data_IF_745442244964
#
_entry.id   IF_745442244964
#
_cell.length_a   1.000
_cell.length_b   1.000
_cell.length_c   1.000
_cell.angle_alpha   90.00
_cell.angle_beta   90.00
_cell.angle_gamma   90.00
#
_symmetry.space_group_name_H-M   'P 1'
#
loop_
_entity.id
_entity.type
_entity.pdbx_description
1 polymer ?
#
# COMPACT_ATOMS: atom_id res chain seq x y z
N UNK A 1 17.79 11.21 -5.35
CA UNK A 1 17.48 11.56 -3.61
C UNK A 1 16.10 11.24 -3.56
N UNK A 2 15.75 9.92 -2.63
CA UNK A 2 14.60 10.07 -2.43
C UNK A 2 14.13 10.64 -1.16
N UNK A 3 13.33 11.54 -0.87
CA UNK A 3 12.46 11.98 0.15
C UNK A 3 12.01 10.86 1.27
N UNK A 4 12.84 10.62 2.06
CA UNK A 4 12.12 9.84 3.12
C UNK A 4 11.20 10.09 3.98
N UNK A 5 9.89 9.51 4.21
CA UNK A 5 8.90 10.22 4.97
C UNK A 5 8.93 8.81 5.63
N UNK A 6 8.41 8.99 7.36
CA UNK A 6 7.70 8.47 8.39
C UNK A 6 6.31 8.92 8.29
N UNK A 7 5.69 7.05 8.36
CA UNK A 7 4.02 7.12 8.59
C UNK A 7 3.59 6.72 9.40
N UNK A 8 2.80 7.36 10.29
CA UNK A 8 1.64 6.27 11.08
C UNK A 8 0.54 6.22 10.74
N UNK A 9 -0.38 5.23 11.28
CA UNK A 9 -1.91 4.96 11.13
C UNK A 9 -2.31 4.76 10.32
N UNK A 10 -3.84 4.00 10.10
CA UNK A 10 -3.86 2.90 9.17
C UNK A 10 -5.84 3.55 8.69
N UNK A 11 -6.04 3.11 7.24
CA UNK A 11 -7.33 2.85 7.28
C UNK A 11 -7.91 1.71 7.33
N UNK A 12 -9.06 1.51 8.27
CA UNK A 12 -10.16 0.60 8.13
C UNK A 12 -10.71 0.26 6.79
N UNK A 13 -10.91 -1.25 6.91
CA UNK A 13 -12.26 -1.37 5.27
C UNK A 13 -13.11 -2.49 5.71
N UNK A 14 -14.52 -1.85 5.70
CA UNK A 14 -15.25 -2.76 6.07
C UNK A 14 -16.16 -2.69 4.82
N UNK A 15 -17.00 -3.97 4.49
CA UNK A 15 -16.47 -5.44 5.19
C UNK A 15 -14.70 -5.72 4.48
N UNK A 16 -14.21 -6.21 5.58
CA UNK A 16 -12.92 -6.62 5.36
C UNK A 16 -12.78 -7.45 4.09
N UNK A 17 -11.25 -7.53 3.47
CA UNK A 17 -10.76 -7.47 2.21
C UNK A 17 -10.93 -8.97 2.49
N UNK A 18 -11.35 -9.69 1.07
CA UNK A 18 -11.17 -11.11 1.57
C UNK A 18 -9.96 -11.62 0.35
N UNK A 19 -9.68 -12.87 0.42
CA UNK A 19 -7.95 -13.53 -0.08
C UNK A 19 -7.77 -12.93 -1.17
N UNK A 20 -8.65 -12.86 -2.36
CA UNK A 20 -8.26 -12.38 -4.16
C UNK A 20 -8.01 -10.83 -3.67
N UNK A 21 -8.95 -10.10 -2.73
CA UNK A 21 -8.56 -8.45 -2.78
C UNK A 21 -7.21 -8.52 -2.36
N UNK A 22 -7.26 -9.08 -1.06
CA UNK A 22 -5.53 -8.78 -0.02
C UNK A 22 -4.51 -9.13 -1.24
N UNK A 23 -4.39 -10.56 -1.63
CA UNK A 23 -3.94 -10.93 -2.54
C UNK A 23 -3.34 -10.09 -4.09
N UNK A 24 -4.18 -9.10 -4.15
CA UNK A 24 -3.87 -8.07 -5.32
C UNK A 24 -3.52 -6.85 -4.77
N UNK A 25 -4.15 -6.68 -3.66
CA UNK A 25 -3.33 -5.06 -3.57
C UNK A 25 -1.56 -5.73 -2.10
N UNK A 26 -1.59 -6.77 -1.94
CA UNK A 26 0.41 -7.15 -1.39
C UNK A 26 0.81 -7.42 -2.58
N UNK A 27 0.47 -7.73 -3.69
CA UNK A 27 0.89 -8.18 -5.11
C UNK A 27 1.67 -6.77 -6.00
N UNK A 28 0.40 -6.06 -5.73
CA UNK A 28 0.58 -4.45 -6.64
C UNK A 28 1.85 -3.37 -5.58
N UNK A 29 1.63 -4.13 -4.19
CA UNK A 29 2.41 -3.84 -3.19
C UNK A 29 4.11 -4.01 -3.40
N UNK A 30 4.36 -5.33 -3.64
CA UNK A 30 5.50 -6.07 -3.80
C UNK A 30 6.15 -6.16 -5.15
N UNK A 31 5.82 -5.18 -6.11
CA UNK A 31 6.32 -5.41 -7.63
C UNK A 31 7.09 -4.45 -7.51
N UNK A 32 8.01 -4.28 -7.52
CA UNK A 32 9.20 -3.97 -8.42
C UNK A 32 9.22 -3.76 -10.12
N UNK A 33 7.76 -4.97 -10.34
CA UNK A 33 7.88 -5.09 -11.88
C UNK A 33 7.03 -4.67 -12.71
N UNK A 34 5.97 -3.04 -12.08
CA UNK A 34 5.38 -2.34 -12.68
C UNK A 34 6.82 -1.22 -13.36
N UNK A 35 7.56 -2.06 -13.90
CA UNK A 35 8.24 -0.78 -15.03
C UNK A 35 8.20 -1.24 -16.12
N UNK A 36 7.78 -0.65 -17.44
CA UNK A 36 6.71 -0.48 -18.31
C UNK A 36 7.45 -1.37 -19.69
N UNK A 37 7.90 -2.42 -19.45
CA UNK A 37 8.44 -3.17 -20.35
C UNK A 37 8.72 -4.51 -20.03
N UNK A 38 7.68 -5.24 -20.37
CA UNK A 38 7.16 -6.79 -20.70
C UNK A 38 6.52 -7.21 -22.30
N UNK A 39 6.99 -6.56 -23.22
CA UNK A 39 7.02 -7.12 -23.93
C UNK A 39 7.65 -8.85 -23.73
N UNK A 40 6.77 -9.74 -23.24
CA UNK A 40 7.14 -10.71 -23.18
C UNK A 40 5.81 -11.76 -23.29
N UNK A 41 5.68 -12.40 -24.22
CA UNK A 41 4.56 -13.29 -24.78
C UNK A 41 4.72 -15.03 -23.62
N UNK A 42 3.90 -14.83 -23.03
CA UNK A 42 3.21 -15.80 -21.71
C UNK A 42 2.03 -15.73 -22.12
N UNK A 43 1.28 -16.95 -22.52
CA UNK A 43 -0.16 -17.52 -22.51
C UNK A 43 -1.09 -16.48 -21.60
N UNK A 44 -1.86 -15.66 -22.09
CA UNK A 44 -2.85 -14.41 -21.51
C UNK A 44 -3.98 -15.35 -21.24
N UNK A 45 -4.15 -16.30 -20.36
CA UNK A 45 -6.11 -16.14 -20.04
C UNK A 45 -6.28 -15.05 -19.46
N UNK A 46 -7.80 -14.99 -20.09
CA UNK A 46 -8.96 -13.67 -19.85
C UNK A 46 -8.57 -13.20 -18.36
N UNK A 47 -8.35 -13.48 -18.17
CA UNK A 47 -8.18 -13.48 -16.23
C UNK A 47 -7.22 -12.00 -16.76
N UNK A 48 -5.94 -12.82 -17.01
CA UNK A 48 -4.52 -11.94 -16.92
C UNK A 48 -4.64 -10.67 -18.00
N UNK A 49 -5.31 -10.71 -19.15
CA UNK A 49 -5.56 -9.70 -19.88
C UNK A 49 -6.28 -8.60 -19.17
N UNK A 50 -7.35 -8.72 -18.48
CA UNK A 50 -8.10 -8.40 -17.75
C UNK A 50 -7.92 -7.00 -17.03
N UNK A 51 -6.39 -8.16 -16.10
CA UNK A 51 -5.87 -7.23 -15.35
C UNK A 51 -4.88 -6.86 -15.59
N UNK A 52 -4.14 -7.09 -16.79
CA UNK A 52 -3.20 -6.33 -17.24
C UNK A 52 -3.54 -4.86 -17.69
N UNK A 53 -4.66 -4.75 -18.45
CA UNK A 53 -5.31 -3.47 -18.60
C UNK A 53 -5.59 -3.04 -17.62
N UNK A 54 -6.62 -2.84 -16.29
CA UNK A 54 -6.51 -2.51 -14.98
C UNK A 54 -5.31 -1.92 -14.60
N UNK A 55 -4.42 -2.47 -14.81
CA UNK A 55 -3.26 -2.42 -14.12
C UNK A 55 -2.51 -1.36 -15.25
N UNK A 56 -2.38 -1.06 -16.45
CA UNK A 56 -2.18 -0.51 -17.09
C UNK A 56 -2.30 1.14 -16.98
N UNK A 57 -3.90 1.21 -16.12
CA UNK A 57 -4.32 2.45 -16.15
C UNK A 57 -3.26 3.02 -14.81
N UNK A 58 -3.08 2.26 -14.31
CA UNK A 58 -2.54 2.44 -12.78
C UNK A 58 -1.11 3.81 -12.62
N UNK A 59 -0.83 4.13 -11.52
CA UNK A 59 -0.16 5.50 -11.34
C UNK A 59 1.06 4.89 -11.96
N UNK A 60 2.26 6.07 -11.99
CA UNK A 60 3.74 5.51 -12.50
C UNK A 60 4.41 5.40 -11.13
N UNK A 61 4.77 4.11 -11.16
CA UNK A 61 5.81 3.57 -9.83
C UNK A 61 5.18 1.95 -9.29
N UNK A 62 5.09 2.08 -7.99
CA UNK A 62 4.43 1.01 -7.50
C UNK A 62 3.59 1.38 -6.29
N UNK A 63 2.60 0.85 -5.84
CA UNK A 63 2.00 0.89 -4.43
C UNK A 63 2.47 0.74 -3.35
N UNK A 64 2.70 1.57 -2.21
CA UNK A 64 3.35 1.20 -0.64
C UNK A 64 2.19 0.86 0.03
N UNK A 65 0.50 0.79 -0.56
CA UNK A 65 -0.13 0.39 0.54
C UNK A 65 -0.67 -1.23 0.84
N UNK A 66 -0.41 -1.64 1.93
CA UNK A 66 -0.64 -3.36 1.92
C UNK A 66 -1.43 -3.59 3.23
N UNK A 67 -1.94 -4.91 2.59
CA UNK A 67 -3.12 -5.00 3.45
C UNK A 67 -3.06 -5.97 4.82
N UNK A 68 -3.66 -5.64 6.04
CA UNK A 68 -3.11 -6.79 6.97
C UNK A 68 -3.66 -7.75 6.91
N UNK A 69 -2.96 -8.97 7.38
CA UNK A 69 -3.53 -10.41 7.42
C UNK A 69 -4.82 -10.77 7.54
N UNK A 70 -5.52 -10.11 7.91
CA UNK A 70 -7.06 -10.37 8.36
C UNK A 70 -8.25 -9.41 7.21
N UNK A 71 -7.27 -8.65 6.04
CA UNK A 71 -7.68 -7.73 5.39
C UNK A 71 -8.71 -6.24 5.79
N UNK A 72 -9.03 -6.40 7.54
CA UNK A 72 -9.79 -5.09 8.37
C UNK A 72 -8.69 -3.90 7.84
N UNK A 73 -8.07 -3.52 7.51
CA UNK A 73 -6.95 -2.32 7.34
C UNK A 73 -6.05 -2.44 6.10
N UNK A 74 -5.62 -1.07 5.91
CA UNK A 74 -4.26 -0.91 4.99
C UNK A 74 -3.60 -0.13 6.04
N UNK A 75 -2.35 -0.55 5.36
CA UNK A 75 -1.16 0.68 6.15
C UNK A 75 0.01 1.01 4.92
N UNK A 76 0.26 2.14 5.25
CA UNK A 76 1.44 2.52 3.89
C UNK A 76 2.98 2.27 4.60
N UNK A 77 3.60 1.36 3.75
CA UNK A 77 4.90 0.67 4.32
C UNK A 77 5.76 1.62 4.08
N UNK A 78 6.08 2.56 4.15
CA UNK A 78 6.97 3.90 4.34
C UNK A 78 8.01 3.61 2.93
N UNK A 79 7.59 3.47 1.96
CA UNK A 79 8.68 3.35 1.10
C UNK A 79 9.51 4.25 0.14
N UNK A 80 10.23 4.54 -1.05
CA UNK A 80 11.08 5.77 -1.36
C UNK A 80 10.32 6.85 -1.99
N UNK A 81 8.78 6.46 -2.19
CA UNK A 81 8.00 7.19 -3.30
C UNK A 81 6.76 7.78 -2.57
N UNK A 82 7.04 8.26 -1.34
CA UNK A 82 5.75 8.93 -0.94
C UNK A 82 4.63 9.99 -1.71
N UNK A 83 5.18 10.63 -2.49
CA UNK A 83 3.90 11.57 -3.65
C UNK A 83 3.35 10.48 -4.16
N UNK A 84 3.90 9.32 -4.59
CA UNK A 84 2.56 8.70 -4.78
C UNK A 84 1.61 7.61 -4.64
N UNK A 85 1.57 8.06 -2.98
CA UNK A 85 1.08 7.51 -1.69
C UNK A 85 -0.92 7.86 -1.98
N UNK A 86 -0.87 8.90 -2.45
CA UNK A 86 -2.71 9.60 -2.78
C UNK A 86 -3.43 8.89 -4.07
N UNK A 87 -2.34 9.16 -5.00
CA UNK A 87 -2.64 8.78 -6.64
C UNK A 87 -2.78 7.13 -6.03
N UNK A 88 -2.09 5.76 -5.72
CA UNK A 88 -2.41 5.07 -5.93
C UNK A 88 -3.12 4.47 -4.26
N UNK A 89 -3.62 5.51 -3.59
CA UNK A 89 -4.77 4.94 -2.84
C UNK A 89 -6.07 5.34 -3.44
N UNK A 90 -6.25 6.46 -4.44
CA UNK A 90 -7.62 6.62 -5.07
C UNK A 90 -7.32 5.84 -6.07
N UNK A 91 -6.44 5.41 -6.93
CA UNK A 91 -6.40 4.30 -7.62
C UNK A 91 -7.28 2.86 -7.43
N UNK A 92 -6.59 2.05 -6.08
CA UNK A 92 -6.78 1.17 -5.19
C UNK A 92 -8.50 1.45 -5.13
N UNK A 93 -8.75 2.01 -4.72
CA UNK A 93 -10.13 2.32 -4.26
C UNK A 93 -11.43 2.29 -5.60
N UNK A 94 -10.90 2.70 -6.06
CA UNK A 94 -11.85 2.98 -7.59
C UNK A 94 -11.76 2.24 -8.57
N UNK A 95 -10.95 1.52 -8.39
CA UNK A 95 -10.25 0.05 -9.50
C UNK A 95 -10.59 -1.06 -8.62
N UNK A 96 -10.83 -1.35 -7.75
CA UNK A 96 -10.93 -2.59 -6.86
C UNK A 96 -11.45 -2.88 -5.50
N UNK A 97 -11.67 -1.71 -4.97
CA UNK A 97 -12.10 -1.97 -3.26
C UNK A 97 -13.81 -1.06 -3.41
N UNK A 98 -14.40 -0.08 -3.94
CA UNK A 98 -15.49 0.66 -3.57
C UNK A 98 -16.62 0.20 -4.73
N UNK A 99 -17.71 0.68 -4.33
CA UNK A 99 -18.75 0.34 -4.60
C UNK A 99 -18.86 1.33 -6.73
N UNK A 100 -18.71 0.65 -7.37
CA UNK A 100 -19.06 1.31 -8.68
C UNK A 100 -16.91 0.85 -9.03
N UNK A 101 -16.31 0.46 -8.66
CA UNK A 101 -15.34 0.29 -8.79
C UNK A 101 -14.70 -0.56 -10.42
N UNK A 102 -14.15 0.00 -10.89
CA UNK A 102 -13.78 -0.68 -12.78
C UNK A 102 -13.61 -2.33 -12.81
N UNK A 103 -13.08 -2.84 -11.60
CA UNK A 103 -13.37 -4.48 -11.44
C UNK A 103 -14.76 -5.10 -11.35
N UNK A 104 -15.14 -4.47 -10.67
CA UNK A 104 -17.19 -4.77 -10.67
C UNK A 104 -17.61 -5.17 -11.48
N UNK A 105 -17.98 -6.60 -11.62
CA UNK A 105 -19.04 -7.68 -12.61
C UNK A 105 -18.02 -7.31 -13.53
N UNK A 106 -17.07 -7.38 -13.68
CA UNK A 106 -15.46 -7.78 -15.10
C UNK A 106 -15.24 -8.99 -14.64
N UNK A 107 -15.43 -9.67 -15.65
CA UNK A 107 -14.62 -11.51 -16.17
C UNK A 107 -12.72 -10.96 -15.85
N UNK A 108 -12.66 -12.05 -14.95
CA UNK A 108 -11.55 -12.11 -14.11
C UNK A 108 -11.38 -11.31 -12.70
N UNK A 109 -12.39 -10.49 -12.32
CA UNK A 109 -12.47 -10.18 -11.14
C UNK A 109 -13.75 -10.62 -10.36
N UNK A 110 -14.26 -12.33 -10.92
CA UNK A 110 -15.72 -12.50 -9.90
C UNK A 110 -15.81 -12.44 -8.95
N UNK A 111 -14.24 -12.85 -7.93
CA UNK A 111 -14.17 -12.65 -6.67
C UNK A 111 -14.16 -11.15 -5.75
N UNK A 112 -13.88 -10.18 -6.73
CA UNK A 112 -14.33 -9.16 -5.85
C UNK A 112 -15.31 -8.47 -5.78
N UNK A 113 -15.80 -7.93 -4.22
CA UNK A 113 -16.75 -7.58 -3.73
C UNK A 113 -17.43 -6.24 -4.01
N UNK A 114 -16.12 -5.48 -4.30
CA UNK A 114 -16.20 -3.88 -4.73
C UNK A 114 -17.41 -3.43 -3.50
N UNK A 115 -17.61 -3.55 -2.46
CA UNK A 115 -18.52 -2.86 -2.07
C UNK A 115 -17.58 -2.61 -0.32
N UNK A 116 -16.86 -1.80 -0.37
CA UNK A 116 -15.88 -1.48 0.85
C UNK A 116 -15.92 0.15 1.35
N UNK A 117 -16.14 0.20 2.37
CA UNK A 117 -15.72 1.64 2.74
C UNK A 117 -14.99 1.67 3.52
N UNK A 118 -13.77 2.57 3.28
CA UNK A 118 -12.47 3.07 3.62
C UNK A 118 -12.42 4.11 5.02
N UNK A 119 -12.16 4.26 6.05
CA UNK A 119 -12.27 4.82 7.25
C UNK A 119 -11.23 4.97 7.74
N UNK A 120 -10.46 6.52 8.15
CA UNK A 120 -9.36 6.56 8.69
C UNK A 120 -8.35 7.27 8.45
N UNK A 121 -6.86 7.44 9.08
CA UNK A 121 -5.46 8.59 8.93
C UNK A 121 -4.57 7.64 9.02
N UNK A 122 -3.90 8.09 7.93
CA UNK A 122 -2.48 8.23 7.63
C UNK A 122 -1.86 8.98 7.83
N UNK A 123 -1.15 9.51 8.72
CA UNK A 123 0.40 10.92 8.73
C UNK A 123 1.16 10.28 8.55
N UNK A 124 1.78 11.35 7.59
CA UNK A 124 3.20 11.30 6.81
C UNK A 124 4.20 12.47 7.36
N UNK A 125 5.21 12.27 8.12
CA UNK A 125 6.23 12.90 8.31
C UNK A 125 7.48 13.46 7.68
N UNK A 126 7.51 14.16 7.15
CA UNK A 126 9.02 14.25 6.17
C UNK A 126 10.51 14.09 7.43
N UNK A 127 11.34 13.58 6.82
CA UNK A 127 13.10 13.43 7.23
C UNK A 127 13.81 14.57 6.95
N UNK A 128 13.53 15.33 5.89
CA UNK A 128 14.34 16.39 5.32
C UNK A 128 13.88 17.81 5.84
N UNK A 129 12.28 17.97 6.11
CA UNK A 129 11.99 19.48 6.38
C UNK A 129 11.17 19.57 7.58
N UNK A 130 10.89 18.13 7.60
CA UNK A 130 9.72 18.07 9.24
C UNK A 130 8.50 18.53 8.73
N UNK A 131 7.82 18.55 7.35
CA UNK A 131 6.18 18.36 6.74
C UNK A 131 6.07 17.74 7.37
N UNK A 132 5.02 17.88 7.87
CA UNK A 132 3.61 16.75 8.30
C UNK A 132 2.28 17.45 8.06
N UNK A 133 1.79 15.95 7.29
CA UNK A 133 0.31 16.07 6.58
C UNK A 133 0.00 14.58 7.29
N UNK A 134 -1.63 15.37 7.13
CA UNK A 134 -2.52 13.56 7.23
C UNK A 134 -3.34 13.70 6.09
N UNK A 135 -3.34 12.45 5.61
CA UNK A 135 -4.35 11.69 4.76
C UNK A 135 -5.14 10.85 5.28
N UNK A 136 -6.72 11.57 5.51
CA UNK A 136 -7.97 10.95 6.16
C UNK A 136 -8.87 10.57 4.87
N UNK A 137 -9.03 9.29 5.14
CA UNK A 137 -10.26 8.47 4.79
C UNK A 137 -11.57 8.88 5.11
N UNK A 138 -12.88 8.98 5.24
CA UNK A 138 -14.06 9.44 5.39
C UNK A 138 -15.01 8.72 4.57
N UNK A 139 -15.84 7.71 4.55
CA UNK A 139 -16.54 7.32 3.33
C UNK A 139 -15.59 7.22 1.96
N UNK A 140 -15.00 6.88 2.12
CA UNK A 140 -14.25 6.79 0.48
C UNK A 140 -13.87 7.96 0.26
N UNK A 141 -13.97 9.02 0.51
CA UNK A 141 -13.36 10.19 0.32
C UNK A 141 -12.17 10.77 0.99
N UNK A 142 -11.09 10.62 -0.15
CA UNK A 142 -9.86 11.37 0.33
C UNK A 142 -9.81 12.49 0.50
N UNK A 143 -9.24 12.75 1.65
CA UNK A 143 -8.81 14.15 2.25
C UNK A 143 -7.48 14.62 2.32
N UNK A 144 -6.53 15.49 2.37
CA UNK A 144 -5.24 15.63 2.55
C UNK A 144 -4.96 16.98 3.30
N UNK A 145 -4.84 17.04 4.33
CA UNK A 145 -4.42 17.93 5.27
C UNK A 145 -2.76 18.60 5.21
N UNK A 146 -2.51 19.84 4.96
CA UNK A 146 -0.91 20.27 5.68
C UNK A 146 -1.12 20.30 7.37
N UNK A 147 -0.75 19.33 8.08
CA UNK A 147 -0.41 20.02 9.76
C UNK A 147 0.59 20.82 9.82
N UNK A 148 1.56 20.77 8.91
CA UNK A 148 2.40 21.46 9.46
C UNK A 148 3.35 21.80 8.29
N UNK A 149 3.52 23.12 8.08
CA UNK A 149 4.96 22.87 6.67
C UNK A 149 6.23 22.56 6.55
N UNK A 150 6.79 22.24 7.82
CA UNK A 150 8.23 21.75 8.01
C UNK A 150 8.94 23.80 7.61
N UNK A 151 10.21 23.59 7.98
CA UNK A 151 11.41 24.44 7.99
C UNK A 151 12.27 23.90 7.16
N UNK A 152 12.41 24.97 6.26
CA UNK A 152 13.32 25.03 4.81
C UNK A 152 14.63 25.41 5.64
N UNK A 153 15.73 24.05 5.45
CA UNK A 153 16.89 24.28 6.03
C UNK A 153 16.95 23.35 6.99
N UNK A 154 15.85 22.47 7.36
CA UNK A 154 16.81 21.42 8.46
C UNK A 154 16.93 20.00 7.96
N UNK A 155 17.02 20.32 6.58
CA UNK A 155 18.34 18.47 6.53
C UNK A 155 19.40 18.03 6.91
N UNK A 156 20.02 19.03 7.71
CA UNK A 156 20.82 18.56 8.57
C UNK A 156 20.71 18.23 9.90
N UNK A 157 19.29 18.46 9.87
CA UNK A 157 18.91 18.77 11.85
C UNK A 157 18.87 17.24 12.08
N UNK A 158 19.38 17.03 13.00
CA UNK A 158 19.70 15.82 13.47
C UNK A 158 18.30 14.68 14.23
N UNK A 159 17.96 13.51 13.76
CA UNK A 159 17.00 12.90 13.81
C UNK A 159 16.26 13.03 15.27
N UNK A 160 14.92 13.05 14.94
CA UNK A 160 14.13 13.33 16.35
C UNK A 160 14.34 11.81 16.97
N UNK A 161 13.53 11.98 18.08
CA UNK A 161 13.63 10.88 18.87
C UNK A 161 12.74 9.76 18.54
N UNK A 162 11.34 10.26 17.69
CA UNK A 162 10.80 8.60 17.22
C UNK A 162 11.38 8.00 15.85
N UNK A 163 12.37 8.76 15.23
CA UNK A 163 12.69 8.66 13.93
C UNK A 163 13.77 7.65 14.16
N UNK A 164 14.63 8.15 15.53
CA UNK A 164 15.78 7.56 16.00
C UNK A 164 15.13 5.86 16.32
N UNK A 165 14.07 5.76 16.99
CA UNK A 165 13.20 4.83 17.44
C UNK A 165 12.30 4.03 16.14
N UNK A 166 12.06 4.54 15.38
CA UNK A 166 11.66 3.83 14.06
C UNK A 166 12.83 3.16 13.49
N UNK A 167 14.47 3.83 13.51
CA UNK A 167 15.48 3.37 12.54
C UNK A 167 16.30 2.35 13.07
N UNK A 168 15.96 2.14 14.80
CA UNK A 168 16.76 1.30 15.76
C UNK A 168 15.59 -0.09 15.49
N UNK A 169 14.35 -0.25 15.48
CA UNK A 169 13.17 -0.77 14.89
C UNK A 169 13.61 -1.65 13.50
N UNK A 170 13.70 -0.71 12.62
CA UNK A 170 13.96 -1.45 11.26
C UNK A 170 15.32 -1.73 10.97
N UNK A 171 15.94 -1.55 11.63
CA UNK A 171 17.97 -2.31 12.03
C UNK A 171 17.54 -3.81 12.62
N UNK A 172 16.81 -3.64 13.58
CA UNK A 172 16.45 -5.26 14.51
C UNK A 172 15.47 -5.65 13.48
N UNK A 173 14.73 -5.23 12.87
CA UNK A 173 13.61 -6.05 11.88
C UNK A 173 14.62 -6.74 10.84
N UNK A 174 15.65 -6.32 10.60
CA UNK A 174 16.23 -6.97 9.21
C UNK A 174 17.63 -7.68 9.70
N UNK A 175 18.17 -7.49 11.06
CA UNK A 175 19.09 -8.30 11.63
C UNK A 175 18.40 -9.44 12.16
N UNK A 176 17.11 -9.58 12.39
CA UNK A 176 16.70 -11.00 12.98
C UNK A 176 17.01 -11.81 11.72
N UNK A 177 17.83 -13.04 12.47
CA UNK A 177 17.64 -14.29 11.55
C UNK A 177 16.21 -14.25 11.42
N UNK A 178 16.21 -14.38 9.54
CA UNK A 178 15.18 -15.27 9.31
C UNK A 178 14.71 -16.61 9.97
N UNK A 179 13.26 -16.23 10.80
CA UNK A 179 13.21 -17.56 11.47
C UNK A 179 12.65 -18.70 10.54
N UNK A 180 13.53 -19.61 10.12
CA UNK A 180 13.22 -21.12 9.40
C UNK A 180 12.07 -21.42 10.09
N UNK A 181 10.61 -21.00 9.53
CA UNK A 181 9.63 -21.74 10.17
C UNK A 181 9.50 -22.72 9.79
N UNK A 182 9.87 -23.89 11.09
CA UNK A 182 10.11 -25.30 10.78
C UNK A 182 9.01 -25.79 10.12
N UNK A 183 9.30 -26.85 9.25
CA UNK A 183 8.43 -27.50 8.45
C UNK A 183 7.60 -28.10 8.80
N UNK A 184 7.26 -28.35 10.18
CA UNK A 184 6.08 -28.78 10.77
C UNK A 184 5.26 -27.73 11.32
N UNK A 185 5.23 -26.29 11.21
CA UNK A 185 4.08 -25.57 11.34
C UNK A 185 3.43 -25.66 9.53
N UNK A 186 3.99 -25.85 8.80
CA UNK A 186 3.24 -26.16 7.17
C UNK A 186 1.75 -27.01 7.56
N UNK A 187 2.27 -28.13 8.27
CA UNK A 187 0.97 -29.42 8.38
C UNK A 187 -0.43 -28.47 8.05
N UNK A 188 -0.70 -27.80 9.10
CA UNK A 188 -2.39 -27.42 8.69
C UNK A 188 -2.72 -26.61 7.25
N UNK A 189 -1.99 -26.47 6.03
CA UNK A 189 -2.93 -26.13 5.20
C UNK A 189 -3.22 -27.92 4.61
N UNK A 190 -3.92 -28.49 5.05
CA UNK A 190 -4.67 -29.27 4.59
C UNK A 190 -6.10 -29.79 4.97
N UNK A 191 -6.90 -29.35 4.75
CA UNK A 191 -8.78 -29.41 4.89
C UNK A 191 -9.63 -28.57 4.85
#
# INVERSE_FOLDING_TARGET
MGYQTDFIGYLQVLPALNESERALVDRISGSIFLDRSVTGLRSVGDQDAARAELLGMAPNGWSNWTSCPTGCCLSYDGGDKANHMIPWLKYVMATFLVSGAKAEGRAGFEAFTCDHVLNGMVVGSRRDNRELYAITVRDNQVEVEMLWPGVKGWSTYPPLAYQNEIDRFREWVVEQPRLDIPDDLMGWRGW
#
